data_IF_168839695016
#
_entry.id   IF_168839695016
#
_cell.length_a   1.000
_cell.length_b   1.000
_cell.length_c   1.000
_cell.angle_alpha   90.00
_cell.angle_beta   90.00
_cell.angle_gamma   90.00
#
_symmetry.space_group_name_H-M   'P 1'
#
loop_
_entity.id
_entity.type
_entity.pdbx_description
1 polymer ?
#
# COMPACT_ATOMS: atom_id res chain seq x y z
N UNK A 1 -3.08 13.10 0.00
CA UNK A 1 -2.85 11.66 1.02
C UNK A 1 -2.87 12.93 2.05
N UNK A 2 -3.85 12.32 3.12
CA UNK A 2 -3.68 13.31 4.31
C UNK A 2 -3.86 12.34 5.33
N UNK A 3 -3.00 12.89 6.34
CA UNK A 3 -2.62 11.97 7.63
C UNK A 3 -3.94 11.73 8.21
N UNK A 4 -4.78 10.66 8.70
CA UNK A 4 -5.93 10.77 9.40
C UNK A 4 -5.75 11.50 10.49
N UNK A 5 -7.46 11.70 11.05
CA UNK A 5 -7.72 12.65 11.91
C UNK A 5 -6.35 12.32 13.93
N UNK A 6 -6.28 11.06 13.61
CA UNK A 6 -5.84 10.04 14.40
C UNK A 6 -4.32 9.67 14.28
N UNK A 7 -3.49 10.28 13.63
CA UNK A 7 -2.21 10.16 13.91
C UNK A 7 -1.61 9.07 12.34
N UNK A 8 0.16 8.71 13.06
CA UNK A 8 0.10 7.65 11.80
C UNK A 8 -0.64 6.24 11.50
N UNK A 9 -1.39 6.16 12.26
CA UNK A 9 -2.19 4.99 12.30
C UNK A 9 -3.39 4.65 11.37
N UNK A 10 -3.72 5.98 10.64
CA UNK A 10 -5.11 5.33 9.35
C UNK A 10 -4.27 6.85 8.33
N UNK A 11 -4.80 6.50 7.01
CA UNK A 11 -4.48 7.24 5.90
C UNK A 11 -5.78 7.17 5.13
N UNK A 12 -6.60 8.29 4.76
CA UNK A 12 -7.34 8.69 4.12
C UNK A 12 -7.22 9.41 2.84
N UNK A 13 -7.99 9.31 1.58
CA UNK A 13 -8.45 9.54 0.74
C UNK A 13 -9.65 10.04 0.24
N UNK A 14 -10.22 11.06 0.40
CA UNK A 14 -11.14 11.45 0.02
C UNK A 14 -11.50 13.07 -1.09
N UNK A 15 -12.72 12.76 -2.14
CA UNK A 15 -12.89 13.29 -2.76
C UNK A 15 -14.16 13.55 -2.44
N UNK A 16 -15.00 14.29 -3.31
CA UNK A 16 -16.31 14.73 -3.39
C UNK A 16 -17.94 13.66 -3.92
N UNK A 17 -16.78 12.48 -4.20
CA UNK A 17 -17.88 11.17 -4.58
C UNK A 17 -17.67 10.17 -3.48
N UNK A 18 -16.34 10.37 -2.78
CA UNK A 18 -16.14 8.75 -1.97
C UNK A 18 -15.47 9.03 -0.88
N UNK A 19 -14.98 8.26 0.23
CA UNK A 19 -13.95 8.80 0.60
C UNK A 19 -13.31 7.28 0.95
N UNK A 20 -11.95 6.61 0.93
CA UNK A 20 -11.26 5.87 1.11
C UNK A 20 -10.57 6.28 2.49
N UNK A 21 -10.72 4.88 3.24
CA UNK A 21 -9.72 4.96 4.78
C UNK A 21 -9.10 3.29 4.68
N UNK A 22 -8.21 3.68 5.15
CA UNK A 22 -7.14 2.74 5.52
C UNK A 22 -6.48 2.85 7.16
N UNK A 23 -6.95 2.09 8.10
CA UNK A 23 -6.49 2.06 9.35
C UNK A 23 -5.87 0.82 9.85
N UNK A 24 -5.17 0.85 11.14
CA UNK A 24 -4.93 -0.45 11.77
C UNK A 24 -5.95 -0.58 13.02
N UNK A 25 -6.68 -1.81 12.88
CA UNK A 25 -8.01 -2.31 12.74
C UNK A 25 -8.14 -2.35 14.54
N UNK A 26 -6.91 -2.97 15.25
CA UNK A 26 -6.93 -3.36 16.59
C UNK A 26 -6.72 -1.51 17.92
N UNK A 27 -5.81 -0.82 16.67
CA UNK A 27 -5.55 0.59 17.64
C UNK A 27 -7.00 1.37 17.41
N UNK A 28 -7.90 1.25 16.22
CA UNK A 28 -9.21 1.92 16.27
C UNK A 28 -10.38 1.04 17.25
N UNK A 29 -9.77 -0.47 17.51
CA UNK A 29 -10.76 -0.97 18.72
C UNK A 29 -10.46 -0.40 19.91
N UNK A 30 -9.26 -0.12 20.18
CA UNK A 30 -8.58 0.16 21.47
C UNK A 30 -9.05 1.59 21.27
N UNK A 31 -9.42 2.73 20.72
CA UNK A 31 -10.16 3.55 20.78
C UNK A 31 -11.95 4.14 20.98
N UNK A 32 -12.33 2.72 20.22
CA UNK A 32 -13.84 2.60 21.04
C UNK A 32 -14.15 2.15 21.95
N UNK A 33 -13.06 1.92 22.69
CA UNK A 33 -13.40 0.92 23.91
C UNK A 33 -13.27 -0.30 24.16
N UNK A 34 -13.08 -1.36 22.92
CA UNK A 34 -12.70 -2.54 23.19
C UNK A 34 -11.81 -2.78 24.34
N UNK A 35 -12.48 -3.44 24.72
CA UNK A 35 -11.20 -4.67 25.91
C UNK A 35 -10.07 -5.24 25.10
N UNK A 36 -8.65 -5.03 25.82
CA UNK A 36 -7.81 -5.82 25.16
C UNK A 36 -7.72 -7.25 25.05
N UNK A 37 -8.46 -8.05 26.40
CA UNK A 37 -9.12 -9.02 26.50
C UNK A 37 -10.04 -9.86 25.64
N UNK A 38 -10.46 -8.67 24.39
CA UNK A 38 -11.31 -9.15 23.77
C UNK A 38 -10.19 -10.35 22.29
N UNK A 39 -11.24 -11.68 21.99
CA UNK A 39 -9.97 -12.05 20.73
C UNK A 39 -10.08 -12.07 19.75
N UNK A 40 -11.10 -11.05 19.66
CA UNK A 40 -10.33 -10.42 18.23
C UNK A 40 -9.58 -9.08 18.04
N UNK A 41 -9.51 -8.48 19.47
CA UNK A 41 -8.79 -7.71 19.44
C UNK A 41 -7.48 -8.14 19.35
N UNK A 42 -7.04 -9.16 20.44
CA UNK A 42 -5.68 -9.84 20.33
C UNK A 42 -5.66 -10.66 18.81
N UNK A 43 -6.68 -11.27 18.42
CA UNK A 43 -6.20 -11.53 17.08
C UNK A 43 -5.85 -10.48 15.95
N UNK A 44 -6.50 -9.27 16.09
CA UNK A 44 -6.18 -8.39 14.81
C UNK A 44 -4.77 -7.60 15.38
N UNK A 45 -4.56 -8.11 16.50
CA UNK A 45 -3.50 -7.36 17.19
C UNK A 45 -2.14 -8.15 16.50
N UNK A 46 -2.14 -9.67 16.84
CA UNK A 46 -1.23 -10.47 16.52
C UNK A 46 -0.61 -10.72 14.69
N UNK A 47 -2.06 -10.56 13.80
CA UNK A 47 -1.76 -10.35 12.77
C UNK A 47 -1.87 -9.04 11.92
N UNK A 48 -1.29 -7.90 12.70
CA UNK A 48 -1.32 -7.11 11.77
C UNK A 48 -2.55 -6.64 11.30
N UNK A 49 -3.74 -6.63 11.24
CA UNK A 49 -4.95 -6.69 10.80
C UNK A 49 -4.93 -4.68 10.09
N UNK A 50 -5.16 -4.83 8.95
CA UNK A 50 -5.49 -3.51 8.11
C UNK A 50 -7.12 -3.56 7.75
N UNK A 51 -7.57 -2.44 8.21
CA UNK A 51 -9.01 -2.15 7.35
C UNK A 51 -9.07 -1.52 6.11
N UNK A 52 -9.31 -1.80 5.11
CA UNK A 52 -9.85 -0.75 4.04
C UNK A 52 -11.13 -0.42 4.10
N UNK A 53 -11.77 0.31 4.07
CA UNK A 53 -13.23 1.17 4.09
C UNK A 53 -13.62 1.81 3.11
N UNK A 54 -14.79 2.23 2.42
CA UNK A 54 -15.18 3.05 1.40
C UNK A 54 -16.74 3.58 1.78
N UNK A 55 -15.98 5.05 2.04
CA UNK A 55 -17.83 5.30 2.31
C UNK A 55 -18.07 6.51 0.85
N UNK A 56 -19.49 5.74 0.19
CA UNK A 56 -19.82 6.48 -0.48
C UNK A 56 -20.55 7.70 -0.47
N UNK A 57 -20.09 8.62 -1.11
CA UNK A 57 -21.12 9.51 -0.43
C UNK A 57 -22.65 10.05 -1.54
N UNK A 58 -23.59 10.69 -1.27
CA UNK A 58 -24.52 11.44 -1.96
C UNK A 58 -24.65 11.19 -3.88
N UNK A 59 -23.64 11.82 -4.28
CA UNK A 59 -23.69 12.09 -6.25
C UNK A 59 -23.17 10.51 -6.25
N UNK A 60 -22.25 9.94 -5.46
CA UNK A 60 -21.83 8.22 -6.05
C UNK A 60 -23.06 7.37 -5.35
N UNK A 61 -23.50 7.36 -4.43
CA UNK A 61 -24.91 6.33 -4.26
C UNK A 61 -25.51 6.86 -5.45
N UNK A 62 -26.47 8.23 -6.04
CA UNK A 62 -26.88 8.50 -6.88
C UNK A 62 -26.95 7.88 -7.89
N UNK A 63 -25.74 8.06 -8.52
CA UNK A 63 -25.52 7.34 -9.57
C UNK A 63 -25.14 5.80 -10.37
N UNK A 64 -24.80 5.13 -8.84
CA UNK A 64 -25.00 3.82 -8.75
C UNK A 64 -26.79 3.25 -8.52
N UNK A 65 -27.75 4.00 -8.62
CA UNK A 65 -28.65 3.77 -7.92
C UNK A 65 -28.71 2.88 -6.33
N UNK A 66 -28.18 3.87 -5.45
CA UNK A 66 -27.75 2.52 -4.05
C UNK A 66 -28.11 3.33 -2.89
N UNK A 67 -28.91 4.71 -3.36
CA UNK A 67 -30.36 5.53 -2.86
C UNK A 67 -30.97 4.95 -1.76
N UNK A 68 -31.31 4.03 -1.88
CA UNK A 68 -32.21 3.29 -1.38
C UNK A 68 -31.87 1.63 -1.18
N UNK A 69 -31.87 1.28 0.12
CA UNK A 69 -31.31 0.06 0.84
C UNK A 69 -32.35 -1.54 -0.06
N UNK A 70 -33.55 -1.19 -0.63
CA UNK A 70 -33.77 -2.09 -1.42
C UNK A 70 -32.95 -2.45 -2.52
N UNK A 71 -32.43 -1.06 -3.36
CA UNK A 71 -31.46 -1.41 -4.52
C UNK A 71 -30.31 -1.89 -4.39
N UNK A 72 -29.63 -2.23 -2.94
CA UNK A 72 -28.39 -2.83 -2.50
C UNK A 72 -28.24 -4.11 -2.83
N UNK A 73 -27.44 -4.23 -3.42
CA UNK A 73 -27.43 -5.97 -3.41
C UNK A 73 -25.79 -6.51 -3.25
N UNK A 74 -25.47 -7.62 -2.50
CA UNK A 74 -23.90 -8.02 -2.17
C UNK A 74 -23.22 -7.99 -3.34
N UNK A 75 -23.72 -8.22 -4.41
CA UNK A 75 -22.92 -8.26 -6.04
C UNK A 75 -22.71 -6.46 -6.05
N UNK A 76 -23.45 -5.60 -6.28
CA UNK A 76 -22.99 -4.29 -6.28
C UNK A 76 -21.78 -4.05 -5.42
N UNK A 77 -22.25 -4.14 -4.04
CA UNK A 77 -21.14 -3.69 -2.96
C UNK A 77 -20.17 -4.51 -3.53
N UNK A 78 -19.79 -5.82 -3.64
CA UNK A 78 -18.53 -6.47 -4.26
C UNK A 78 -17.60 -5.76 -5.55
N UNK A 79 -18.32 -5.60 -6.73
CA UNK A 79 -18.21 -4.66 -7.68
C UNK A 79 -17.78 -3.32 -7.36
N UNK A 80 -18.53 -2.52 -6.64
CA UNK A 80 -18.23 -1.11 -6.14
C UNK A 80 -16.77 -1.25 -5.54
N UNK A 81 -17.05 -1.74 -4.32
CA UNK A 81 -15.52 -2.44 -3.63
C UNK A 81 -14.03 -2.31 -4.40
N UNK A 82 -14.35 -3.25 -5.15
CA UNK A 82 -12.92 -3.84 -6.05
C UNK A 82 -12.80 -2.47 -7.32
N UNK A 83 -13.99 -1.86 -7.53
CA UNK A 83 -13.62 -0.65 -8.69
C UNK A 83 -13.04 0.69 -7.75
N UNK A 84 -13.29 0.59 -6.79
CA UNK A 84 -13.23 2.22 -6.31
C UNK A 84 -11.54 1.77 -4.96
N UNK A 85 -11.16 0.06 -5.19
CA UNK A 85 -9.68 0.02 -4.72
C UNK A 85 -8.83 -0.43 -5.75
N UNK A 86 -9.10 -0.44 -6.72
CA UNK A 86 -8.23 -1.06 -7.56
C UNK A 86 -7.06 0.12 -7.51
N UNK A 87 -6.82 1.42 -7.25
CA UNK A 87 -5.56 2.19 -7.24
C UNK A 87 -4.66 1.66 -6.30
N UNK A 88 -5.43 0.73 -5.11
CA UNK A 88 -4.12 0.22 -4.03
C UNK A 88 -3.83 -1.08 -4.97
N UNK A 89 -4.34 -1.51 -5.75
CA UNK A 89 -3.32 -2.95 -6.31
C UNK A 89 -2.91 -2.46 -7.55
N UNK A 90 -3.27 -1.08 -8.08
CA UNK A 90 -2.07 -0.31 -9.03
C UNK A 90 -1.04 0.57 -8.19
N UNK A 91 -0.57 0.13 -7.20
CA UNK A 91 0.82 0.72 -6.46
C UNK A 91 1.82 -0.45 -6.74
N UNK A 92 1.29 -1.95 -7.06
CA UNK A 92 2.66 -2.51 -7.58
C UNK A 92 2.97 -1.93 -9.12
N UNK A 93 3.22 -0.85 -8.74
CA UNK A 93 4.67 -0.52 -9.56
C UNK A 93 6.10 -0.55 -9.30
N UNK A 94 6.28 -1.81 -9.25
CA UNK A 94 7.76 -2.70 -9.09
C UNK A 94 7.79 -2.33 -10.76
N UNK A 95 7.31 -2.01 -11.35
CA UNK A 95 7.50 -1.36 -12.57
C UNK A 95 7.82 -0.29 -13.39
N UNK A 96 8.35 0.69 -12.25
CA UNK A 96 8.96 1.69 -13.12
C UNK A 96 10.53 0.79 -13.21
N UNK A 97 10.79 1.27 -14.67
CA UNK A 97 11.98 0.20 -15.36
C UNK A 97 12.87 1.29 -14.00
N UNK A 98 13.67 0.59 -13.71
CA UNK A 98 15.08 0.86 -13.06
C UNK A 98 15.95 1.30 -14.05
N UNK A 99 15.88 2.56 -13.45
CA UNK A 99 16.99 3.14 -14.08
C UNK A 99 18.64 2.59 -15.11
N UNK A 100 18.74 1.23 -14.38
CA UNK A 100 19.46 0.34 -14.90
C UNK A 100 19.13 -0.61 -15.77
N UNK A 101 17.99 -0.85 -16.19
CA UNK A 101 16.90 -1.83 -16.96
C UNK A 101 17.21 -1.24 -18.43
N UNK A 102 17.04 0.24 -18.65
CA UNK A 102 17.03 1.07 -19.77
C UNK A 102 18.49 0.56 -20.28
N UNK A 103 19.69 0.86 -19.24
CA UNK A 103 20.99 0.56 -19.16
C UNK A 103 21.80 -0.62 -20.20
N UNK A 104 22.64 -0.61 -21.36
CA UNK A 104 23.34 -1.97 -21.87
C UNK A 104 23.72 -2.92 -20.74
N UNK A 105 23.62 -4.01 -20.69
CA UNK A 105 23.31 -5.16 -19.48
C UNK A 105 25.48 -4.77 -19.48
N UNK A 106 26.20 -4.97 -20.33
CA UNK A 106 27.69 -4.57 -19.93
C UNK A 106 27.93 -3.54 -19.26
N UNK A 107 27.59 -2.29 -19.38
CA UNK A 107 27.07 -1.30 -18.18
C UNK A 107 26.33 -1.08 -17.49
N UNK A 108 24.79 -2.02 -16.69
CA UNK A 108 24.49 -2.03 -15.96
C UNK A 108 25.13 -2.26 -14.81
N UNK A 109 26.21 -3.04 -14.45
CA UNK A 109 26.49 -3.41 -13.19
C UNK A 109 27.86 -1.95 -12.63
N UNK A 110 28.28 -1.45 -13.98
CA UNK A 110 29.06 0.01 -13.60
C UNK A 110 28.14 1.14 -13.04
N UNK A 111 27.32 1.14 -13.80
CA UNK A 111 26.28 2.01 -12.81
C UNK A 111 25.90 1.63 -11.48
N UNK A 112 25.21 0.28 -11.71
CA UNK A 112 24.84 0.24 -9.98
C UNK A 112 26.06 0.20 -9.04
N UNK A 113 27.31 -0.45 -9.40
CA UNK A 113 28.61 0.09 -8.63
C UNK A 113 28.55 1.30 -8.10
N UNK A 114 28.82 2.71 -9.14
CA UNK A 114 28.78 3.97 -8.71
C UNK A 114 27.55 4.62 -8.45
N UNK A 115 26.43 4.04 -8.49
CA UNK A 115 25.27 4.30 -7.57
C UNK A 115 25.13 4.03 -5.68
N UNK A 116 25.94 2.90 -5.48
CA UNK A 116 26.36 2.13 -4.49
C UNK A 116 27.74 3.30 -3.34
N UNK A 117 27.76 4.37 -4.55
CA UNK A 117 29.21 4.93 -4.42
C UNK A 117 30.24 4.50 -4.31
N UNK A 118 30.71 3.55 -4.95
CA UNK A 118 31.84 3.19 -5.35
C UNK A 118 32.61 3.86 -6.27
N UNK A 119 33.84 4.13 -6.27
CA UNK A 119 34.91 4.97 -6.98
C UNK A 119 35.39 3.70 -8.38
N UNK A 120 34.78 3.76 -9.14
CA UNK A 120 34.87 2.83 -10.36
C UNK A 120 36.62 2.69 -10.85
N UNK A 121 37.25 4.28 -10.83
CA UNK A 121 38.43 4.52 -11.49
C UNK A 121 39.56 4.18 -10.85
N UNK A 122 38.98 2.61 -9.27
CA UNK A 122 39.95 1.65 -8.59
C UNK A 122 39.30 0.52 -8.84
N UNK A 123 38.62 0.29 -9.68
CA UNK A 123 38.00 -1.21 -10.00
C UNK A 123 37.91 -1.78 -11.40
N UNK A 124 38.44 -0.46 -12.07
CA UNK A 124 38.88 -1.07 -13.84
C UNK A 124 39.67 0.10 -14.69
N UNK A 125 40.35 -1.00 -15.49
CA UNK A 125 41.54 0.15 -16.09
C UNK A 125 40.46 1.16 -16.94
N UNK A 126 41.88 2.36 -17.25
CA UNK A 126 41.84 3.78 -17.51
C UNK A 126 40.77 3.67 -18.75
N UNK A 127 41.07 2.64 -19.79
CA UNK A 127 40.37 2.34 -21.00
C UNK A 127 39.25 1.77 -21.12
N UNK A 128 38.72 1.06 -19.72
CA UNK A 128 36.86 0.40 -19.67
C UNK A 128 36.76 1.11 -19.05
N UNK A 129 37.32 2.18 -18.21
CA UNK A 129 36.32 3.53 -17.23
C UNK A 129 35.70 4.28 -18.66
N UNK A 130 36.73 5.11 -19.68
CA UNK A 130 36.12 6.31 -20.21
C UNK A 130 35.19 5.25 -21.28
N UNK A 131 35.29 3.99 -21.52
CA UNK A 131 34.10 3.58 -22.87
C UNK A 131 32.93 3.72 -21.99
N UNK A 132 32.77 2.98 -20.71
CA UNK A 132 31.61 2.45 -19.35
C UNK A 132 31.03 4.42 -19.07
N UNK A 133 31.86 5.64 -19.31
CA UNK A 133 31.21 6.41 -18.75
C UNK A 133 30.79 7.32 -20.42
N UNK A 134 31.27 6.81 -22.02
CA UNK A 134 30.76 7.70 -22.76
C UNK A 134 29.26 6.96 -22.57
N UNK A 135 29.32 5.49 -22.64
CA UNK A 135 27.69 5.09 -22.57
C UNK A 135 26.75 5.25 -21.88
N UNK A 136 27.14 5.50 -20.22
CA UNK A 136 26.22 5.69 -18.88
C UNK A 136 26.07 7.47 -19.15
N UNK A 137 26.69 8.09 -20.41
CA UNK A 137 26.62 9.24 -19.63
C UNK A 137 25.00 9.94 -20.97
N UNK A 138 24.98 8.78 -22.32
CA UNK A 138 23.72 8.84 -22.54
C UNK A 138 22.39 8.80 -21.74
N UNK A 139 22.75 8.05 -20.83
CA UNK A 139 21.45 7.65 -19.77
C UNK A 139 21.34 8.60 -18.67
N UNK A 140 22.68 9.92 -18.62
CA UNK A 140 22.23 10.87 -17.68
C UNK A 140 23.18 10.14 -16.51
N UNK A 141 24.14 9.74 -16.23
CA UNK A 141 24.74 9.27 -15.79
C UNK A 141 26.28 9.45 -15.83
N UNK A 142 26.89 10.28 -14.64
CA UNK A 142 28.74 10.83 -15.09
C UNK A 142 29.06 10.14 -13.68
N UNK A 143 29.89 8.95 -14.37
CA UNK A 143 30.79 7.79 -13.51
C UNK A 143 31.94 8.86 -12.69
N UNK A 144 32.05 9.69 -13.61
CA UNK A 144 33.57 10.69 -13.95
C UNK A 144 33.23 11.53 -12.79
N UNK A 145 32.75 11.93 -11.46
CA UNK A 145 32.31 12.74 -10.97
C UNK A 145 32.03 11.61 -9.47
N UNK A 146 33.10 11.65 -8.38
CA UNK A 146 32.71 10.84 -7.04
C UNK A 146 31.43 11.40 -6.64
N UNK A 147 30.55 10.30 -6.35
CA UNK A 147 29.33 9.96 -5.52
C UNK A 147 29.82 10.09 -4.26
N UNK A 148 29.85 11.33 -3.41
CA UNK A 148 29.62 11.41 -2.31
C UNK A 148 28.44 11.08 -1.28
N UNK A 149 28.45 9.97 -1.49
CA UNK A 149 26.74 9.30 -0.46
C UNK A 149 27.37 8.27 0.52
N UNK A 150 27.02 9.23 1.32
CA UNK A 150 27.10 7.60 2.94
C UNK A 150 25.59 7.18 2.48
N UNK A 151 26.22 5.54 2.25
CA UNK A 151 25.13 4.75 1.98
C UNK A 151 24.22 4.52 3.21
N UNK A 152 23.50 5.43 3.79
CA UNK A 152 22.50 4.83 5.27
C UNK A 152 21.81 3.62 4.82
N UNK A 153 22.00 2.34 5.49
CA UNK A 153 21.44 1.10 5.16
C UNK A 153 20.37 1.12 5.05
N UNK A 154 19.36 1.73 4.64
CA UNK A 154 17.93 1.38 4.81
C UNK A 154 17.19 0.16 4.62
N UNK A 155 17.17 -0.85 6.30
CA UNK A 155 16.41 -1.80 6.34
C UNK A 155 15.01 -1.49 5.50
N UNK A 156 14.65 -2.15 4.41
CA UNK A 156 13.60 -2.01 3.75
C UNK A 156 12.95 -3.36 4.30
N UNK A 157 11.84 -3.46 5.19
CA UNK A 157 11.12 -4.37 5.77
C UNK A 157 9.87 -4.42 4.92
N UNK A 158 9.84 -5.16 3.89
CA UNK A 158 8.57 -5.30 2.91
C UNK A 158 7.97 -6.38 3.79
N UNK A 159 6.35 -5.55 3.85
CA UNK A 159 5.04 -5.76 4.13
C UNK A 159 4.56 -6.75 3.01
N UNK A 160 4.34 -7.84 3.37
CA UNK A 160 3.57 -8.48 2.32
C UNK A 160 1.63 -8.47 2.97
N UNK A 161 1.17 -7.84 2.18
CA UNK A 161 -0.38 -7.54 2.90
C UNK A 161 -1.19 -9.02 2.02
N UNK A 162 -2.27 -9.74 2.72
CA UNK A 162 -2.55 -10.66 2.27
C UNK A 162 -4.52 -10.58 2.67
N UNK A 163 -5.29 -10.85 1.81
CA UNK A 163 -6.96 -10.67 2.31
C UNK A 163 -6.94 -11.48 3.63
N UNK A 164 -7.48 -11.19 4.18
CA UNK A 164 -7.62 -11.41 5.75
C UNK A 164 -8.53 -12.64 5.30
N UNK A 165 -8.68 -14.11 5.76
CA UNK A 165 -9.47 -15.18 5.58
C UNK A 165 -10.42 -14.77 7.40
N UNK A 166 -11.36 -15.01 7.49
CA UNK A 166 -12.30 -15.44 8.96
C UNK A 166 -11.62 -16.44 9.78
N UNK A 167 -11.02 -16.54 10.64
CA UNK A 167 -10.65 -17.12 11.47
C UNK A 167 -11.95 -18.23 11.84
N UNK A 168 -11.36 -20.12 12.08
CA UNK A 168 -12.26 -20.63 12.32
C UNK A 168 -12.97 -20.37 13.56
N UNK A 169 -12.78 -19.89 14.83
CA UNK A 169 -13.78 -19.04 15.98
C UNK A 169 -14.54 -18.11 15.72
N UNK A 170 -14.43 -17.44 15.05
CA UNK A 170 -15.17 -16.23 14.66
C UNK A 170 -16.55 -16.08 13.88
N UNK A 171 -17.46 -15.96 14.58
CA UNK A 171 -18.75 -16.17 13.75
C UNK A 171 -19.31 -14.63 13.32
N UNK A 172 -20.18 -14.28 12.01
CA UNK A 172 -21.22 -13.39 12.25
C UNK A 172 -22.36 -13.51 12.41
N UNK A 173 -22.78 -14.74 13.29
CA UNK A 173 -24.11 -14.91 13.50
C UNK A 173 -23.74 -14.01 15.12
N UNK A 174 -24.75 -13.49 15.16
CA UNK A 174 -24.89 -12.63 16.52
C UNK A 174 -25.98 -13.71 17.48
N UNK A 175 -24.97 -14.13 18.46
CA UNK A 175 -25.71 -14.75 19.73
C UNK A 175 -27.00 -13.95 20.01
N UNK A 176 -26.76 -13.09 19.68
CA UNK A 176 -28.18 -11.49 20.76
C UNK A 176 -29.60 -12.80 20.39
N UNK A 177 -30.37 -12.74 21.50
CA UNK A 177 -31.77 -13.29 20.88
C UNK A 177 -32.27 -12.14 19.66
N UNK A 178 -32.94 -12.81 19.00
CA UNK A 178 -33.54 -11.88 17.95
C UNK A 178 -34.41 -11.39 18.74
N UNK A 179 -34.64 -9.69 18.76
CA UNK A 179 -35.94 -8.92 19.31
C UNK A 179 -36.70 -9.46 18.29
N UNK A 180 -37.73 -9.83 18.88
CA UNK A 180 -38.69 -9.86 18.68
C UNK A 180 -39.75 -8.58 18.03
N UNK A 181 -40.32 -8.42 16.57
CA UNK A 181 -40.71 -7.42 16.21
C UNK A 181 -42.06 -7.26 16.94
N UNK A 182 -42.33 -6.42 17.87
CA UNK A 182 -43.51 -6.04 18.65
C UNK A 182 -44.73 -5.86 17.78
N UNK A 183 -45.14 -6.52 17.41
CA UNK A 183 -46.48 -5.97 16.10
C UNK A 183 -47.14 -7.25 14.91
N UNK A 184 -46.78 -8.40 15.28
CA UNK A 184 -47.69 -9.08 14.68
C UNK A 184 -49.17 -9.67 15.96
#
# INVERSE_FOLDING_TARGET
MKKGRAGDESVWWSNTRHMLKAYIKHLEMAKHGTPESDPVYQYCKEQGVVRVEIELKRRLLNDLDMVDLKNISDEKLVKVFHEQTEIFNAVDRTDEPDILDAIPSKSRVHAAAWMAGKDLRQLMPIRTFYRHQKILREYGIDIGEPRNIETFPVKVRIVEMKPLSMPDWYSLEDDFAQLKAVGE
#
